data_IF_386126652588
#
_entry.id   IF_386126652588
#
_cell.length_a   1.000
_cell.length_b   1.000
_cell.length_c   1.000
_cell.angle_alpha   90.00
_cell.angle_beta   90.00
_cell.angle_gamma   90.00
#
_symmetry.space_group_name_H-M   'P 1'
#
loop_
_entity.id
_entity.type
_entity.pdbx_description
1 polymer ?
#
# COMPACT_ATOMS: atom_id res chain seq x y z
N UNK A 1 25.87 14.16 1.62
CA UNK A 1 25.30 12.89 2.04
C UNK A 1 24.09 12.62 3.04
N UNK A 2 22.77 12.36 3.14
CA UNK A 2 22.19 11.77 4.24
C UNK A 2 22.84 11.24 4.71
N UNK A 3 22.96 10.02 6.24
CA UNK A 3 23.71 9.40 6.75
C UNK A 3 22.68 7.86 6.44
N UNK A 4 22.58 7.14 6.29
CA UNK A 4 21.97 5.58 5.63
C UNK A 4 21.71 5.52 7.40
N UNK A 5 21.95 5.69 8.39
CA UNK A 5 21.63 5.58 9.36
C UNK A 5 19.89 5.97 10.22
N UNK A 6 19.59 7.54 9.37
CA UNK A 6 18.15 8.43 9.27
C UNK A 6 17.25 7.04 8.75
N UNK A 7 17.23 6.76 7.26
CA UNK A 7 16.43 6.05 6.53
C UNK A 7 16.33 4.52 7.39
N UNK A 8 17.16 4.27 7.77
CA UNK A 8 17.01 2.43 8.48
C UNK A 8 15.94 3.21 9.91
N UNK A 9 16.64 4.16 10.96
CA UNK A 9 16.28 4.67 12.08
C UNK A 9 14.14 5.06 11.57
N UNK A 10 14.31 5.81 10.59
CA UNK A 10 12.64 6.01 10.48
C UNK A 10 11.57 4.81 9.50
N UNK A 11 12.52 4.04 8.82
CA UNK A 11 11.83 2.93 8.26
C UNK A 11 11.28 2.06 9.23
N UNK A 12 12.14 1.60 10.39
CA UNK A 12 12.01 0.58 11.69
C UNK A 12 11.28 1.35 12.32
N UNK A 13 10.80 2.79 12.54
CA UNK A 13 10.07 3.20 13.44
C UNK A 13 8.51 3.11 12.80
N UNK A 14 8.33 3.52 11.49
CA UNK A 14 7.22 3.29 11.01
C UNK A 14 6.61 1.80 10.26
N UNK A 15 7.28 1.24 10.61
CA UNK A 15 7.08 -0.48 10.67
C UNK A 15 6.22 -0.73 11.99
N UNK A 16 6.31 0.17 13.32
CA UNK A 16 5.21 -0.25 14.38
C UNK A 16 4.00 0.08 13.92
N UNK A 17 3.79 1.61 13.59
CA UNK A 17 2.56 1.84 13.35
C UNK A 17 1.85 1.41 12.19
N UNK A 18 2.84 0.90 10.98
CA UNK A 18 2.08 -0.03 9.91
C UNK A 18 1.82 -1.52 10.31
N UNK A 19 2.14 -2.15 11.65
CA UNK A 19 1.61 -3.53 11.85
C UNK A 19 0.25 -3.56 12.46
N UNK A 20 -0.06 -2.37 12.60
CA UNK A 20 -1.52 -1.75 13.21
C UNK A 20 -2.28 -1.50 12.30
N UNK A 21 -2.08 -0.90 11.00
CA UNK A 21 -2.89 -0.32 10.25
C UNK A 21 -3.13 -0.99 8.63
N UNK A 22 -1.67 -1.96 8.03
CA UNK A 22 -1.71 -3.02 7.13
C UNK A 22 -1.43 -4.52 7.84
N UNK A 23 -2.50 -5.31 7.69
CA UNK A 23 -2.30 -6.67 8.06
C UNK A 23 -1.26 -7.34 7.45
N UNK A 24 -1.21 -7.42 5.95
CA UNK A 24 -0.49 -7.64 4.94
C UNK A 24 -0.12 -6.79 3.64
N UNK A 25 1.06 -7.48 3.08
CA UNK A 25 2.01 -7.24 2.36
C UNK A 25 2.30 -8.18 1.09
N UNK A 26 1.31 -8.07 0.29
CA UNK A 26 1.86 -9.11 -1.01
C UNK A 26 2.90 -8.48 -1.96
N UNK A 27 3.88 -9.25 -2.55
CA UNK A 27 4.16 -8.90 -3.46
C UNK A 27 4.60 -9.87 -4.55
N UNK A 28 4.38 -9.64 -5.50
CA UNK A 28 3.87 -10.15 -6.81
C UNK A 28 5.08 -10.42 -8.01
N UNK A 29 5.44 -11.02 -9.15
CA UNK A 29 6.20 -10.70 -10.11
C UNK A 29 7.51 -9.98 -9.89
N UNK A 30 7.77 -10.43 -8.83
CA UNK A 30 9.36 -10.01 -7.93
C UNK A 30 10.39 -10.46 -9.41
N UNK A 31 10.24 -11.43 -10.00
CA UNK A 31 11.10 -12.42 -10.87
C UNK A 31 10.89 -11.36 -12.00
N UNK A 32 9.69 -10.78 -12.45
CA UNK A 32 9.99 -9.61 -13.53
C UNK A 32 10.76 -8.56 -13.18
N UNK A 33 11.52 -8.12 -12.15
CA UNK A 33 12.37 -7.41 -11.69
C UNK A 33 13.69 -7.84 -11.90
N UNK A 34 14.45 -7.09 -12.64
CA UNK A 34 15.93 -6.81 -13.37
C UNK A 34 16.61 -6.54 -11.93
N UNK A 35 17.53 -7.62 -11.74
CA UNK A 35 18.47 -8.12 -10.34
C UNK A 35 19.26 -6.39 -10.26
N UNK A 36 20.05 -6.44 -11.44
CA UNK A 36 20.99 -5.75 -11.37
C UNK A 36 21.61 -4.70 -12.10
N UNK A 37 19.90 -4.36 -12.30
CA UNK A 37 20.04 -3.03 -13.86
C UNK A 37 19.52 -2.31 -12.86
N UNK A 38 19.74 -0.59 -13.45
CA UNK A 38 19.08 0.58 -13.31
C UNK A 38 17.20 0.67 -13.49
N UNK A 39 16.53 0.58 -12.30
CA UNK A 39 15.17 0.33 -12.48
C UNK A 39 14.21 1.87 -12.41
N UNK A 40 13.37 2.08 -13.63
CA UNK A 40 12.06 2.62 -13.54
C UNK A 40 10.66 2.54 -12.64
N UNK A 41 10.37 2.12 -11.90
CA UNK A 41 8.81 1.15 -11.29
C UNK A 41 8.28 2.71 -11.59
N UNK A 42 6.84 2.16 -12.51
CA UNK A 42 6.19 3.29 -13.09
C UNK A 42 4.39 2.54 -12.46
N UNK A 43 4.09 3.41 -11.49
CA UNK A 43 3.38 2.89 -10.41
C UNK A 43 1.66 3.60 -10.50
N UNK A 44 0.47 3.17 -10.76
CA UNK A 44 -0.43 4.12 -9.80
C UNK A 44 -0.45 4.96 -8.15
N UNK A 45 -1.46 5.27 -7.98
CA UNK A 45 -1.04 6.49 -6.73
C UNK A 45 -2.72 6.50 -5.98
N UNK A 46 -2.99 5.39 -5.52
CA UNK A 46 -4.32 5.50 -4.89
C UNK A 46 -4.16 5.87 -3.46
N UNK A 47 -2.70 6.02 -2.78
CA UNK A 47 -2.84 6.18 -1.32
C UNK A 47 -1.87 7.51 -0.64
N UNK A 48 -1.34 8.33 -2.00
CA UNK A 48 -0.55 9.63 -1.09
C UNK A 48 0.63 8.40 -0.62
N UNK A 49 1.21 9.21 0.37
CA UNK A 49 2.54 8.99 1.15
C UNK A 49 2.67 7.45 1.47
N UNK A 50 1.28 6.93 1.70
CA UNK A 50 1.49 5.51 2.02
C UNK A 50 1.72 4.59 1.00
N UNK A 51 1.91 4.52 -0.27
CA UNK A 51 2.15 4.13 -1.14
C UNK A 51 3.62 3.79 -1.48
N UNK A 52 4.53 5.20 -1.24
CA UNK A 52 5.70 5.04 -1.05
C UNK A 52 6.00 4.26 -0.13
N UNK A 53 5.96 4.35 1.49
CA UNK A 53 6.32 4.00 1.83
C UNK A 53 6.06 2.37 2.13
N UNK A 54 5.16 1.98 1.34
CA UNK A 54 4.78 0.04 1.17
C UNK A 54 5.91 -0.35 0.09
N UNK A 55 6.18 0.62 -1.04
CA UNK A 55 7.43 0.14 -1.87
C UNK A 55 8.73 0.39 -0.81
N UNK A 56 8.95 0.87 0.08
CA UNK A 56 10.26 1.04 0.91
C UNK A 56 10.43 -0.36 1.65
N UNK A 57 9.03 -1.30 1.84
CA UNK A 57 9.12 -2.81 2.53
C UNK A 57 9.35 -3.71 1.47
N UNK A 58 9.68 -3.15 0.14
CA UNK A 58 10.36 -4.62 -0.68
C UNK A 58 11.36 -4.99 -0.19
N UNK A 59 11.82 -6.17 -0.20
CA UNK A 59 13.12 -7.19 0.64
C UNK A 59 13.82 -6.55 -0.66
N UNK A 60 15.33 -6.30 -0.63
CA UNK A 60 16.45 -6.79 -1.63
C UNK A 60 16.86 -5.32 -2.08
N UNK A 61 16.25 -4.01 -2.06
CA UNK A 61 16.45 -3.22 -2.91
C UNK A 61 15.68 -1.67 -2.23
N UNK A 62 17.07 -0.44 -2.12
CA UNK A 62 16.57 0.58 -1.57
C UNK A 62 15.81 1.59 -3.00
N UNK A 63 14.60 1.76 -2.52
CA UNK A 63 14.10 2.24 -3.38
C UNK A 63 13.72 4.42 -3.29
N UNK A 64 14.32 4.77 -4.42
CA UNK A 64 13.95 6.25 -4.30
C UNK A 64 12.89 7.04 -4.81
N UNK A 65 11.73 7.55 -4.44
CA UNK A 65 10.42 7.70 -4.61
C UNK A 65 10.59 9.11 -5.25
N UNK A 66 10.13 9.96 -6.33
CA UNK A 66 9.92 11.05 -6.70
C UNK A 66 8.15 11.48 -6.23
N UNK A 67 8.46 12.71 -5.77
CA UNK A 67 6.96 13.03 -5.01
C UNK A 67 7.33 15.10 -5.19
N UNK A 68 6.20 15.54 -5.01
CA UNK A 68 6.11 16.61 -5.32
C UNK A 68 7.11 17.87 -5.12
N UNK A 69 7.57 18.79 -5.86
CA UNK A 69 8.61 19.30 -5.33
C UNK A 69 8.47 20.21 -4.30
N UNK A 70 7.25 20.73 -3.84
CA UNK A 70 7.02 22.05 -3.16
C UNK A 70 7.33 21.80 -1.62
N UNK A 71 7.27 20.37 -1.56
CA UNK A 71 7.66 20.26 0.22
C UNK A 71 8.99 20.27 0.29
N UNK A 72 10.12 20.28 -0.47
CA UNK A 72 11.36 20.44 -0.15
C UNK A 72 11.67 21.56 -0.25
N UNK A 73 10.94 23.06 -0.37
CA UNK A 73 11.40 24.57 -0.38
C UNK A 73 12.01 25.01 0.47
N UNK A 74 11.24 24.32 2.00
CA UNK A 74 12.27 24.75 3.53
C UNK A 74 13.22 23.18 4.06
N UNK A 75 14.73 23.81 4.43
CA UNK A 75 15.33 22.96 4.79
C UNK A 75 15.36 22.12 5.35
N UNK A 76 14.15 22.24 6.57
CA UNK A 76 14.10 21.06 7.52
C UNK A 76 13.33 19.86 6.54
N UNK A 77 11.91 20.29 6.38
CA UNK A 77 11.50 19.26 5.28
C UNK A 77 12.18 18.95 4.19
N UNK A 78 13.03 19.31 3.46
CA UNK A 78 13.90 18.92 2.31
C UNK A 78 14.75 18.11 2.94
N UNK A 79 15.86 18.39 3.57
CA UNK A 79 16.42 17.20 4.76
C UNK A 79 16.14 15.99 5.20
N UNK A 80 14.90 16.08 5.57
CA UNK A 80 13.65 14.75 6.34
C UNK A 80 13.42 14.05 4.75
N UNK A 81 13.02 14.46 3.66
CA UNK A 81 12.28 14.05 2.96
C UNK A 81 13.40 12.82 2.10
N UNK A 82 14.77 14.00 1.53
CA UNK A 82 15.81 13.37 1.08
C UNK A 82 16.42 12.20 2.03
N UNK A 83 16.06 12.14 3.16
CA UNK A 83 17.02 10.88 4.17
C UNK A 83 15.77 10.35 4.38
N UNK A 84 14.97 10.12 3.71
CA UNK A 84 14.01 8.95 3.28
C UNK A 84 14.25 8.69 1.96
N UNK A 85 15.01 8.92 1.10
CA UNK A 85 15.16 8.13 -0.62
C UNK A 85 14.29 9.34 -1.30
N UNK A 86 13.34 10.48 -0.66
CA UNK A 86 12.52 11.09 -1.39
C UNK A 86 12.97 12.23 -2.58
N UNK A 87 13.25 12.20 -3.66
CA UNK A 87 13.48 12.78 -4.45
C UNK A 87 12.51 14.06 -5.46
N UNK A 88 12.59 15.60 -5.19
CA UNK A 88 11.34 16.26 -5.44
C UNK A 88 11.51 16.24 -7.32
N UNK A 89 10.12 16.27 -7.79
CA UNK A 89 9.59 16.52 -9.32
C UNK A 89 8.72 17.84 -9.12
N UNK A 90 9.16 19.24 -9.96
CA UNK A 90 8.45 20.27 -9.84
C UNK A 90 7.32 20.13 -10.83
N UNK A 91 6.00 20.43 -10.76
CA UNK A 91 5.24 20.60 -11.23
C UNK A 91 4.36 21.88 -11.68
N UNK A 92 4.35 22.09 -12.65
CA UNK A 92 4.18 23.90 -13.28
C UNK A 92 3.22 24.76 -12.05
N UNK A 93 2.76 23.70 -11.27
CA UNK A 93 1.82 24.41 -9.90
C UNK A 93 2.31 24.40 -8.92
N UNK A 94 3.71 23.85 -8.62
CA UNK A 94 4.33 23.64 -7.89
C UNK A 94 5.31 25.09 -7.17
N UNK A 95 5.79 25.45 -8.37
CA UNK A 95 6.85 26.69 -8.20
C UNK A 95 6.64 27.55 -9.41
N UNK A 96 6.88 28.70 -9.06
CA UNK A 96 7.45 29.69 -10.39
C UNK A 96 8.48 28.67 -11.66
N UNK A 97 7.81 29.36 -12.42
CA UNK A 97 8.82 28.53 -13.89
C UNK A 97 10.27 28.31 -13.38
N UNK A 98 11.04 29.56 -13.14
CA UNK A 98 12.33 29.19 -13.25
C UNK A 98 12.93 28.17 -12.17
N UNK A 99 12.27 28.27 -10.62
CA UNK A 99 12.72 27.60 -9.46
C UNK A 99 11.98 25.84 -10.34
N UNK A 100 10.87 25.91 -10.63
CA UNK A 100 10.65 24.60 -11.22
C UNK A 100 11.67 23.91 -12.50
N UNK A 101 11.43 24.46 -13.35
CA UNK A 101 13.14 24.29 -14.19
C UNK A 101 14.46 23.86 -13.44
N UNK A 102 14.95 24.80 -12.57
CA UNK A 102 16.16 24.90 -11.86
C UNK A 102 16.14 23.48 -10.90
N UNK A 103 15.40 23.22 -9.87
CA UNK A 103 14.76 22.11 -9.42
C UNK A 103 14.89 20.98 -10.21
N UNK A 104 14.08 20.93 -11.81
CA UNK A 104 13.83 19.39 -12.55
C UNK A 104 15.34 19.26 -13.19
N UNK A 105 16.25 20.38 -13.40
CA UNK A 105 17.67 20.20 -13.80
C UNK A 105 18.15 19.60 -12.69
N UNK A 106 18.61 19.87 -12.12
CA UNK A 106 19.05 19.39 -10.57
C UNK A 106 18.37 17.81 -9.99
N UNK A 107 17.05 17.59 -9.86
CA UNK A 107 16.65 15.71 -9.81
C UNK A 107 17.35 15.28 -11.17
N UNK A 108 16.74 15.20 -12.39
CA UNK A 108 17.61 14.57 -13.07
C UNK A 108 19.01 14.31 -13.63
N UNK A 109 19.87 15.41 -12.67
CA UNK A 109 21.05 14.70 -12.64
C UNK A 109 21.27 14.06 -11.75
N UNK A 110 20.94 14.21 -10.38
CA UNK A 110 20.77 13.11 -9.57
C UNK A 110 20.27 12.15 -9.73
N UNK A 111 19.09 12.28 -10.36
CA UNK A 111 18.48 10.83 -11.28
C UNK A 111 19.42 10.12 -11.63
N UNK A 112 20.09 10.44 -13.28
CA UNK A 112 21.34 9.88 -13.86
C UNK A 112 22.03 9.32 -12.74
N UNK A 113 23.27 9.81 -12.01
CA UNK A 113 23.62 9.18 -11.00
C UNK A 113 23.38 7.91 -10.01
N UNK A 114 21.89 8.33 -9.81
CA UNK A 114 21.28 7.24 -9.14
C UNK A 114 21.14 5.64 -10.15
N UNK A 115 20.77 5.64 -11.20
CA UNK A 115 20.56 4.95 -12.13
C UNK A 115 21.68 4.44 -12.84
N UNK A 116 23.25 5.47 -13.08
CA UNK A 116 24.53 5.44 -13.23
C UNK A 116 25.14 3.99 -11.93
N UNK A 117 24.30 3.89 -10.60
CA UNK A 117 24.90 3.28 -9.86
C UNK A 117 23.68 2.13 -9.45
N UNK A 118 22.88 1.39 -10.54
CA UNK A 118 21.79 1.01 -10.61
C UNK A 118 21.08 0.93 -9.62
N UNK A 119 20.43 1.77 -9.21
CA UNK A 119 19.11 2.19 -8.12
C UNK A 119 18.08 1.96 -8.85
N UNK A 120 17.02 1.78 -8.12
CA UNK A 120 16.01 1.74 -8.37
C UNK A 120 14.97 3.26 -8.22
N UNK A 121 14.15 3.91 -8.59
CA UNK A 121 13.41 4.87 -8.91
C UNK A 121 11.90 4.73 -8.94
N UNK A 122 10.85 5.33 -7.70
CA UNK A 122 9.49 4.97 -8.34
C UNK A 122 9.12 6.17 -8.47
N UNK A 123 8.46 6.53 -9.73
CA UNK A 123 7.49 7.20 -10.00
C UNK A 123 5.69 6.89 -10.03
N UNK A 124 5.10 7.64 -9.57
CA UNK A 124 3.81 7.36 -9.59
C UNK A 124 3.23 8.48 -10.94
N UNK A 125 2.33 7.73 -12.44
CA UNK A 125 2.83 7.76 -13.64
C UNK A 125 1.52 8.91 -13.44
N UNK A 126 0.60 8.53 -12.48
CA UNK A 126 -0.98 8.91 -12.79
C UNK A 126 -0.35 10.71 -12.58
N UNK A 127 0.21 11.46 -11.54
CA UNK A 127 0.60 12.99 -10.65
C UNK A 127 0.01 13.15 -10.53
N UNK A 128 -0.85 12.60 -9.39
CA UNK A 128 -1.44 12.56 -8.65
C UNK A 128 -2.21 11.30 -7.87
N UNK A 129 -2.19 11.62 -6.85
CA UNK A 129 -2.97 10.44 -5.50
C UNK A 129 -4.49 10.59 -5.69
N UNK A 130 -5.36 9.49 -5.47
CA UNK A 130 -6.45 9.75 -5.09
C UNK A 130 -7.15 8.26 -4.33
N UNK A 131 -7.78 8.49 -3.76
CA UNK A 131 -8.67 7.33 -2.85
C UNK A 131 -9.56 6.00 -3.45
N UNK A 132 -9.29 5.57 -5.07
CA UNK A 132 -9.79 5.15 -6.12
C UNK A 132 -9.45 3.50 -6.35
N UNK A 133 -10.15 2.83 -6.38
CA UNK A 133 -10.02 1.47 -7.21
C UNK A 133 -10.09 1.63 -8.71
N UNK A 134 -9.47 2.51 -9.70
CA UNK A 134 -9.45 2.72 -10.84
C UNK A 134 -7.80 3.16 -11.30
N UNK A 135 -7.72 2.95 -12.92
CA UNK A 135 -6.60 3.53 -13.58
C UNK A 135 -7.11 5.17 -13.79
N UNK A 136 -6.27 6.17 -13.78
CA UNK A 136 -6.34 7.39 -14.73
C UNK A 136 -5.51 7.40 -15.49
N UNK A 137 -5.77 8.46 -16.74
CA UNK A 137 -4.94 8.80 -17.60
C UNK A 137 -3.45 8.78 -16.90
N UNK A 138 -2.48 8.08 -17.78
CA UNK A 138 -1.13 8.44 -17.33
C UNK A 138 -0.35 9.56 -17.73
N UNK A 139 0.59 10.26 -17.09
CA UNK A 139 1.13 11.48 -17.85
C UNK A 139 2.13 11.14 -18.83
N UNK A 140 2.97 11.63 -19.40
CA UNK A 140 4.18 11.35 -20.19
C UNK A 140 5.89 11.30 -19.66
N UNK A 141 5.55 12.08 -18.38
CA UNK A 141 6.71 12.23 -18.01
C UNK A 141 7.67 11.41 -16.90
N UNK A 142 6.85 9.77 -16.69
CA UNK A 142 7.60 8.88 -17.19
C UNK A 142 8.54 8.40 -18.08
N UNK A 143 7.76 8.49 -19.69
CA UNK A 143 8.58 8.29 -21.29
C UNK A 143 9.20 9.17 -21.09
N UNK A 144 9.35 10.07 -20.78
CA UNK A 144 10.28 11.52 -21.05
C UNK A 144 11.79 11.24 -20.26
N UNK A 145 11.73 11.01 -18.70
CA UNK A 145 12.63 10.88 -17.74
C UNK A 145 13.45 9.80 -18.43
N UNK A 146 12.78 8.54 -19.06
CA UNK A 146 13.74 6.99 -19.32
C UNK A 146 14.26 7.49 -20.80
N UNK A 147 13.24 8.55 -21.52
CA UNK A 147 14.32 8.98 -22.76
C UNK A 147 15.68 9.66 -22.38
N UNK A 148 15.47 10.84 -21.43
CA UNK A 148 16.52 12.13 -20.80
C UNK A 148 17.40 11.06 -20.52
N UNK A 149 17.49 10.36 -19.82
CA UNK A 149 18.23 9.07 -18.72
C UNK A 149 18.93 8.71 -19.70
N UNK A 150 18.19 7.69 -20.95
CA UNK A 150 19.18 6.97 -21.78
C UNK A 150 19.54 7.36 -22.35
N UNK A 151 19.49 9.08 -23.29
CA UNK A 151 20.14 9.97 -24.38
C UNK A 151 21.87 10.44 -22.85
N UNK A 152 21.70 11.03 -22.02
CA UNK A 152 22.60 11.38 -21.18
C UNK A 152 23.89 10.23 -21.08
N UNK A 153 23.14 9.04 -21.46
CA UNK A 153 24.70 8.24 -21.44
C UNK A 153 25.11 7.31 -22.75
N UNK A 154 24.36 8.28 -24.09
CA UNK A 154 24.85 7.98 -25.15
C UNK A 154 24.30 6.45 -25.08
N UNK A 155 22.92 6.69 -25.03
CA UNK A 155 22.42 5.04 -24.87
C UNK A 155 23.06 3.84 -24.51
N UNK A 156 24.45 3.86 -23.65
CA UNK A 156 25.04 2.76 -22.62
C UNK A 156 24.12 2.01 -21.55
N UNK A 157 23.22 2.60 -20.94
CA UNK A 157 22.76 2.70 -19.61
C UNK A 157 21.71 1.54 -20.26
N UNK A 158 21.57 0.71 -19.29
CA UNK A 158 20.64 -0.56 -19.70
C UNK A 158 19.21 -0.30 -18.82
N UNK A 159 19.01 0.47 -18.92
CA UNK A 159 17.73 1.05 -17.63
C UNK A 159 16.18 0.40 -18.58
N UNK A 160 15.67 -0.15 -17.39
CA UNK A 160 14.70 -0.84 -17.43
C UNK A 160 13.07 0.19 -17.01
N UNK A 161 11.90 0.26 -17.53
CA UNK A 161 10.45 0.45 -17.28
C UNK A 161 10.19 -0.84 -16.44
N UNK A 162 9.54 -1.02 -15.37
CA UNK A 162 9.18 -2.06 -14.93
C UNK A 162 7.78 -1.24 -14.22
N UNK A 163 6.55 -1.93 -14.95
CA UNK A 163 5.29 -0.65 -14.59
C UNK A 163 4.40 -1.77 -12.95
N UNK A 164 4.57 -1.17 -12.43
CA UNK A 164 3.98 -1.60 -10.78
C UNK A 164 2.44 -1.36 -10.69
N UNK A 165 2.20 -1.96 -10.21
CA UNK A 165 0.37 -1.98 -9.45
C UNK A 165 0.12 -1.80 -7.91
N UNK A 166 0.02 -1.47 -7.50
CA UNK A 166 -0.27 -1.32 -5.48
C UNK A 166 -2.23 -0.90 -6.04
N UNK A 167 -2.52 -2.26 -4.83
CA UNK A 167 -4.11 -2.19 -4.69
C UNK A 167 -4.45 -2.44 -3.02
N UNK A 168 -5.29 -1.83 -2.61
CA UNK A 168 -5.91 -1.93 -1.15
C UNK A 168 -6.99 -2.77 -0.93
N UNK A 169 -6.90 -3.39 -0.43
CA UNK A 169 -8.76 -3.97 -0.03
C UNK A 169 -9.64 -3.12 0.37
N UNK A 170 -9.32 -1.82 1.20
CA UNK A 170 -9.91 -0.91 1.42
C UNK A 170 -8.99 0.46 1.80
N UNK A 171 -9.70 1.26 1.51
CA UNK A 171 -9.76 2.98 2.33
C UNK A 171 -9.43 3.66 3.10
N UNK A 172 -8.61 4.17 4.52
CA UNK A 172 -9.47 4.55 5.56
C UNK A 172 -9.56 3.99 6.40
N UNK A 173 -9.74 1.92 6.32
CA UNK A 173 -9.54 1.57 7.14
C UNK A 173 -8.00 0.79 7.70
N UNK A 174 -8.54 0.23 9.22
CA UNK A 174 -7.62 -0.83 9.72
C UNK A 174 -7.41 -1.74 9.39
N UNK A 175 -6.10 -2.56 9.32
CA UNK A 175 -5.89 -4.09 9.13
C UNK A 175 -6.09 -4.36 7.72
N UNK A 176 -5.48 -2.82 6.60
CA UNK A 176 -5.75 -3.40 5.06
C UNK A 176 -4.86 -4.47 4.98
N UNK A 177 -4.92 -5.30 3.74
CA UNK A 177 -3.97 -6.06 3.06
C UNK A 177 -3.69 -5.07 1.96
N UNK A 178 -2.84 -5.12 1.10
CA UNK A 178 -1.87 -4.98 0.36
C UNK A 178 -1.44 -5.38 -0.94
N UNK A 179 -1.55 -5.51 -1.94
CA UNK A 179 -0.86 -5.97 -2.94
C UNK A 179 -0.31 -5.34 -3.69
N UNK A 180 0.86 -5.53 -4.06
CA UNK A 180 1.72 -5.02 -4.99
C UNK A 180 2.51 -5.77 -6.00
N UNK A 181 2.13 -5.53 -7.33
CA UNK A 181 2.51 -6.41 -8.75
C UNK A 181 3.42 -5.80 -9.28
N UNK A 182 4.31 -6.60 -10.01
CA UNK A 182 5.62 -5.71 -10.87
C UNK A 182 4.93 -6.71 -12.09
N UNK A 183 4.99 -6.24 -13.23
CA UNK A 183 4.80 -6.45 -14.58
C UNK A 183 6.22 -6.75 -15.52
N UNK A 184 5.84 -7.25 -16.79
CA UNK A 184 6.96 -7.46 -17.38
C UNK A 184 7.76 -6.49 -17.59
N UNK A 185 9.39 -6.24 -17.24
CA UNK A 185 9.94 -5.05 -18.04
C UNK A 185 10.34 -4.39 -19.50
N UNK A 186 10.72 -3.11 -19.59
CA UNK A 186 10.82 -2.49 -20.91
C UNK A 186 12.09 -2.43 -21.04
N UNK A 187 12.91 -3.04 -21.36
CA UNK A 187 14.15 -2.42 -21.71
C UNK A 187 14.01 -0.88 -22.65
N UNK A 188 14.40 -0.07 -22.25
CA UNK A 188 14.31 1.30 -22.77
C UNK A 188 15.55 1.56 -23.92
N UNK A 189 16.61 0.60 -23.55
CA UNK A 189 17.94 0.44 -24.86
C UNK A 189 17.24 -0.02 -25.97
N UNK A 190 16.22 -1.07 -26.20
CA UNK A 190 15.60 -1.09 -27.28
C UNK A 190 14.63 -0.45 -28.58
N UNK A 191 14.75 0.71 -27.80
CA UNK A 191 14.02 1.88 -28.55
C UNK A 191 14.72 3.11 -28.91
N UNK A 192 16.46 2.36 -28.96
CA UNK A 192 17.34 3.33 -29.29
C UNK A 192 17.24 4.20 -30.82
N UNK A 193 16.98 3.47 -31.18
CA UNK A 193 16.67 4.15 -32.85
C UNK A 193 15.29 4.48 -33.54
N UNK A 194 14.63 4.49 -32.44
CA UNK A 194 12.81 5.02 -32.46
C UNK A 194 13.22 6.53 -31.17
N UNK A 195 13.77 6.14 -30.85
CA UNK A 195 13.71 7.74 -29.89
C UNK A 195 14.97 8.63 -30.93
N UNK A 196 15.72 8.24 -31.70
CA UNK A 196 16.56 9.01 -32.39
C UNK A 196 15.65 9.52 -33.51
N UNK A 197 14.42 9.02 -33.98
CA UNK A 197 13.28 9.35 -34.85
C UNK A 197 12.53 10.27 -34.25
N UNK A 198 12.07 9.84 -33.31
CA UNK A 198 10.55 10.35 -32.73
C UNK A 198 10.35 10.17 -31.20
N UNK A 199 11.23 11.09 -30.70
CA UNK A 199 11.45 10.77 -28.71
C UNK A 199 10.01 10.89 -28.35
N UNK A 200 8.61 12.04 -29.01
CA UNK A 200 7.75 11.84 -28.58
C UNK A 200 6.53 11.09 -28.61
N UNK A 201 6.81 10.30 -29.51
CA UNK A 201 6.09 8.98 -30.09
C UNK A 201 6.33 7.52 -29.09
N UNK A 202 7.62 7.78 -28.86
CA UNK A 202 8.15 6.22 -27.94
C UNK A 202 7.66 6.94 -26.68
N UNK A 203 7.59 8.31 -26.34
CA UNK A 203 7.45 8.60 -24.89
C UNK A 203 5.77 8.31 -24.60
N UNK A 204 4.96 8.24 -25.55
CA UNK A 204 3.45 7.75 -25.67
C UNK A 204 3.62 6.21 -25.51
N UNK A 205 4.38 5.46 -26.78
CA UNK A 205 3.92 4.50 -26.53
C UNK A 205 4.77 3.20 -25.42
N UNK A 206 5.86 4.52 -24.42
CA UNK A 206 6.28 3.59 -23.58
C UNK A 206 4.82 3.82 -22.31
N UNK A 207 3.89 5.51 -22.05
CA UNK A 207 2.72 5.86 -21.84
C UNK A 207 1.59 4.81 -21.53
N UNK A 208 1.59 4.45 -23.09
CA UNK A 208 0.80 3.45 -22.96
C UNK A 208 0.64 2.02 -23.21
N UNK A 209 2.07 1.63 -23.47
CA UNK A 209 2.33 0.03 -22.35
C UNK A 209 2.11 -0.12 -20.71
N UNK A 210 2.75 1.47 -19.96
CA UNK A 210 2.56 1.29 -18.91
C UNK A 210 0.78 1.04 -18.36
N UNK A 211 0.29 1.62 -19.24
CA UNK A 211 -1.21 2.21 -19.05
C UNK A 211 -1.83 0.89 -18.85
N UNK A 212 -1.63 0.15 -20.32
CA UNK A 212 -1.98 -1.20 -20.20
C UNK A 212 -1.63 -2.09 -19.35
N UNK A 213 -0.49 -2.09 -18.86
CA UNK A 213 -0.12 -3.15 -18.03
C UNK A 213 -0.83 -2.78 -16.61
N UNK A 214 -1.21 -1.49 -15.91
CA UNK A 214 -1.90 -1.31 -14.84
C UNK A 214 -3.46 -1.72 -15.01
N UNK A 215 -4.10 -1.16 -16.17
CA UNK A 215 -5.09 -1.74 -16.30
C UNK A 215 -5.25 -2.93 -16.19
N UNK A 216 -4.66 -3.85 -16.55
CA UNK A 216 -4.78 -5.52 -16.46
C UNK A 216 -4.59 -5.65 -14.74
N UNK A 217 -3.85 -5.08 -13.90
CA UNK A 217 -3.08 -5.83 -12.51
C UNK A 217 -4.00 -4.82 -11.60
N UNK A 218 -4.63 -3.42 -11.84
CA UNK A 218 -5.22 -2.71 -10.54
C UNK A 218 -6.93 -3.23 -10.55
N UNK A 219 -7.31 -3.29 -9.40
CA UNK A 219 -8.65 -3.48 -9.26
C UNK A 219 -9.91 -2.17 -9.56
N UNK A 220 -10.32 -2.28 -10.61
CA UNK A 220 -11.13 -1.24 -11.23
C UNK A 220 -12.63 -1.50 -10.45
N UNK A 221 -12.55 -1.21 -9.47
CA UNK A 221 -14.37 -1.28 -8.93
C UNK A 221 -15.62 0.04 -9.62
N UNK A 222 -14.60 1.53 -10.12
CA UNK A 222 -15.43 2.76 -10.54
C UNK A 222 -16.04 1.88 -11.60
N UNK A 223 -17.45 2.34 -11.53
CA UNK A 223 -18.39 2.09 -12.86
C UNK A 223 -19.67 0.93 -12.71
N UNK A 224 -19.74 0.34 -13.72
CA UNK A 224 -20.88 -0.47 -13.05
C UNK A 224 -20.38 -1.40 -12.09
N UNK A 225 -21.33 -2.56 -11.22
CA UNK A 225 -21.08 -3.46 -10.12
C UNK A 225 -20.14 -2.89 -9.26
N UNK A 226 -20.28 -1.58 -9.06
CA UNK A 226 -18.66 -1.10 -8.39
C UNK A 226 -19.00 -1.99 -6.86
N UNK A 227 -20.19 -2.03 -5.93
CA UNK A 227 -20.65 -2.94 -4.37
C UNK A 227 -19.91 -3.87 -4.58
N UNK A 228 -20.28 -5.02 -5.80
CA UNK A 228 -19.66 -6.16 -5.99
C UNK A 228 -18.75 -6.46 -6.02
N UNK A 229 -18.32 -5.83 -6.86
CA UNK A 229 -16.53 -5.57 -7.63
C UNK A 229 -15.84 -5.65 -5.68
N UNK A 230 -16.37 -4.41 -5.02
CA UNK A 230 -15.82 -4.37 -4.14
C UNK A 230 -15.55 -5.42 -3.22
N UNK A 231 -16.76 -6.16 -2.76
CA UNK A 231 -17.32 -7.27 -2.29
C UNK A 231 -16.28 -8.32 -2.91
N UNK A 232 -16.13 -9.04 -4.18
CA UNK A 232 -15.66 -9.67 -4.81
C UNK A 232 -14.24 -9.62 -4.48
N UNK A 233 -13.55 -8.13 -4.93
CA UNK A 233 -11.96 -7.95 -4.45
C UNK A 233 -11.41 -8.35 -3.09
N UNK A 234 -12.78 -8.15 -2.00
CA UNK A 234 -12.05 -8.75 -0.73
C UNK A 234 -12.15 -9.73 -0.54
N UNK A 235 -12.97 -10.30 -1.04
CA UNK A 235 -13.37 -12.14 -1.05
C UNK A 235 -11.55 -12.73 -1.58
N UNK A 236 -11.11 -11.96 -2.88
CA UNK A 236 -10.09 -12.73 -3.70
C UNK A 236 -8.59 -11.94 -3.00
N UNK A 237 -8.97 -10.85 -1.60
CA UNK A 237 -7.69 -10.73 -1.35
C UNK A 237 -7.62 -11.56 0.39
N UNK A 238 -8.84 -11.50 0.47
CA UNK A 238 -9.02 -12.36 2.23
C UNK A 238 -8.68 -14.09 1.43
N UNK A 239 -8.76 -14.40 0.48
CA UNK A 239 -9.16 -15.77 0.41
C UNK A 239 -7.20 -16.52 0.07
N UNK A 240 -6.56 -15.46 -0.22
CA UNK A 240 -4.97 -15.08 -0.16
C UNK A 240 -4.43 -15.18 1.16
N UNK A 241 -5.32 -15.00 2.14
CA UNK A 241 -4.60 -15.09 3.62
C UNK A 241 -4.55 -16.27 4.16
N UNK A 242 -5.13 -17.23 3.67
CA UNK A 242 -3.88 -18.33 4.31
C UNK A 242 -2.63 -18.43 3.73
N UNK A 243 -2.02 -18.66 4.24
CA UNK A 243 -0.36 -19.69 4.04
C UNK A 243 -0.01 -20.34 2.86
N UNK A 244 -0.73 -19.98 1.86
CA UNK A 244 -1.10 -20.84 0.78
C UNK A 244 -0.95 -19.67 -0.06
N UNK A 245 0.20 -19.95 -1.30
CA UNK A 245 0.86 -19.42 -2.43
C UNK A 245 -0.33 -18.77 -2.81
N UNK A 246 -0.34 -17.27 -3.44
CA UNK A 246 -0.46 -16.74 -4.38
C UNK A 246 0.26 -18.11 -5.58
N UNK A 247 -0.61 -18.32 -6.72
CA UNK A 247 0.10 -19.63 -7.03
C UNK A 247 0.81 -19.36 -7.73
N UNK A 248 0.76 -17.78 -8.56
CA UNK A 248 1.45 -16.73 -9.54
C UNK A 248 1.28 -15.70 -9.96
N UNK A 249 1.94 -15.06 -10.32
CA UNK A 249 1.61 -13.81 -10.58
C UNK A 249 0.15 -13.50 -11.36
N UNK A 250 0.54 -14.61 -12.63
CA UNK A 250 -0.81 -14.95 -13.67
C UNK A 250 -1.74 -15.43 -13.23
N UNK A 251 -2.00 -15.88 -12.06
CA UNK A 251 -3.23 -16.39 -11.64
C UNK A 251 -3.90 -14.74 -10.70
N UNK A 252 -2.91 -14.21 -9.94
CA UNK A 252 -3.29 -12.97 -9.54
C UNK A 252 -3.98 -11.58 -10.70
N UNK A 253 -3.48 -11.66 -11.79
CA UNK A 253 -3.80 -10.96 -13.21
C UNK A 253 -5.13 -11.60 -13.56
N UNK A 254 -5.35 -13.08 -13.44
CA UNK A 254 -6.50 -13.53 -14.54
C UNK A 254 -7.63 -13.15 -13.17
N UNK A 255 -7.59 -13.30 -11.95
CA UNK A 255 -8.69 -12.88 -10.81
C UNK A 255 -8.92 -11.51 -11.35
N UNK A 256 -7.81 -10.17 -11.55
CA UNK A 256 -8.23 -9.52 -11.64
C UNK A 256 -9.26 -9.18 -12.99
N UNK A 257 -8.73 -9.72 -13.88
CA UNK A 257 -9.40 -9.48 -15.44
C UNK A 257 -10.53 -9.61 -15.56
N UNK A 258 -11.33 -11.07 -14.90
CA UNK A 258 -12.45 -11.68 -14.42
C UNK A 258 -13.71 -10.95 -13.57
N UNK A 259 -12.62 -10.04 -12.29
CA UNK A 259 -13.20 -9.46 -11.74
C UNK A 259 -13.54 -7.76 -12.45
N UNK A 260 -12.83 -7.39 -12.99
CA UNK A 260 -13.04 -6.32 -13.74
C UNK A 260 -13.74 -6.28 -14.78
N UNK A 261 -14.41 -7.46 -15.20
CA UNK A 261 -15.32 -7.40 -16.51
C UNK A 261 -16.34 -8.31 -15.99
N UNK A 262 -16.99 -8.16 -14.80
CA UNK A 262 -18.10 -9.12 -14.85
C UNK A 262 -19.43 -9.14 -14.94
N UNK A 263 -20.15 -9.75 -15.49
CA UNK A 263 -21.83 -9.21 -16.06
C UNK A 263 -22.67 -9.40 -14.96
N UNK A 264 -23.89 -8.37 -15.77
CA UNK A 264 -25.10 -8.24 -14.87
C UNK A 264 -25.44 -9.49 -14.05
N UNK A 265 -24.81 -11.15 -14.91
CA UNK A 265 -25.75 -12.25 -14.40
C UNK A 265 -25.08 -12.63 -13.03
N UNK A 266 -23.00 -12.24 -13.27
CA UNK A 266 -22.36 -12.52 -12.05
C UNK A 266 -22.65 -11.76 -10.98
N UNK A 267 -22.93 -10.24 -11.34
CA UNK A 267 -23.37 -9.50 -10.35
C UNK A 267 -24.50 -9.76 -9.69
N UNK A 268 -25.54 -9.94 -10.19
CA UNK A 268 -26.70 -10.64 -9.46
C UNK A 268 -26.32 -11.94 -8.43
N UNK A 269 -25.74 -12.88 -9.23
CA UNK A 269 -24.96 -13.81 -7.49
C UNK A 269 -24.30 -13.25 -6.78
N UNK A 270 -23.97 -12.02 -6.73
CA UNK A 270 -23.06 -11.69 -5.42
C UNK A 270 -23.65 -11.42 -4.91
N UNK A 271 -24.96 -10.06 -5.09
CA UNK A 271 -25.81 -9.42 -4.72
C UNK A 271 -26.54 -10.33 -3.80
N UNK A 272 -27.38 -11.42 -4.63
CA UNK A 272 -27.75 -12.55 -3.66
C UNK A 272 -27.06 -13.57 -2.68
N UNK A 273 -25.64 -13.17 -2.86
CA UNK A 273 -24.88 -13.97 -1.76
C UNK A 273 -24.75 -12.72 -0.57
N UNK A 274 -24.40 -11.48 -0.92
CA UNK A 274 -23.77 -10.93 -0.33
C UNK A 274 -25.37 -10.33 0.78
N UNK A 275 -26.75 -10.82 -0.26
CA UNK A 275 -28.25 -10.26 0.73
C UNK A 275 -27.87 -11.54 2.04
N UNK A 276 -27.53 -12.85 1.43
CA UNK A 276 -27.75 -14.05 2.33
C UNK A 276 -27.08 -14.14 3.35
N UNK A 277 -25.64 -13.69 3.46
CA UNK A 277 -24.49 -13.27 4.83
C UNK A 277 -25.46 -12.13 5.60
N UNK A 278 -25.65 -10.85 4.73
CA UNK A 278 -26.25 -10.17 5.42
C UNK A 278 -27.27 -10.29 6.34
N UNK A 279 -28.49 -11.25 5.67
CA UNK A 279 -29.65 -11.63 6.69
C UNK A 279 -29.37 -12.42 7.78
N UNK A 280 -28.51 -13.76 7.57
CA UNK A 280 -27.74 -14.14 8.87
C UNK A 280 -26.63 -13.71 9.59
N UNK A 281 -26.57 -12.08 9.44
CA UNK A 281 -25.84 -11.65 10.13
C UNK A 281 -24.31 -12.54 10.10
N UNK A 282 -23.52 -12.36 9.32
CA UNK A 282 -22.34 -13.78 9.10
C UNK A 282 -21.89 -12.37 7.91
N UNK A 283 -20.09 -12.66 7.98
CA UNK A 283 -19.40 -12.26 6.72
C UNK A 283 -18.86 -13.66 6.14
N UNK A 284 -18.23 -13.41 4.77
CA UNK A 284 -17.53 -14.09 3.75
C UNK A 284 -16.40 -15.06 4.55
N UNK A 285 -16.08 -14.53 5.47
CA UNK A 285 -14.77 -15.24 6.03
C UNK A 285 -15.23 -16.34 7.04
N UNK A 286 -16.40 -16.43 7.42
CA UNK A 286 -16.97 -17.18 8.26
C UNK A 286 -17.34 -18.59 6.69
N UNK A 287 -17.89 -18.03 6.37
CA UNK A 287 -18.66 -19.30 4.98
C UNK A 287 -17.30 -19.37 4.54
N UNK A 288 -16.10 -18.97 4.51
CA UNK A 288 -14.93 -19.05 3.68
C UNK A 288 -13.52 -20.44 4.82
N UNK A 289 -14.87 -21.20 5.82
CA UNK A 289 -13.83 -21.66 7.03
C UNK A 289 -12.79 -21.32 6.92
N UNK A 290 -12.14 -19.94 7.58
CA UNK A 290 -11.47 -19.12 8.33
C UNK A 290 -11.81 -19.81 10.05
N UNK A 291 -11.84 -20.76 10.66
CA UNK A 291 -12.43 -21.16 11.65
C UNK A 291 -11.17 -20.40 12.44
N UNK A 292 -11.61 -19.78 13.78
CA UNK A 292 -9.99 -19.68 14.48
C UNK A 292 -10.24 -21.35 15.12
N UNK A 293 -8.70 -20.97 15.01
CA UNK A 293 -8.33 -22.56 15.76
C UNK A 293 -7.92 -21.74 17.43
N UNK A 294 -7.71 -22.86 18.00
CA UNK A 294 -7.58 -22.46 19.54
C UNK A 294 -6.11 -21.75 20.12
N UNK A 295 -5.41 -21.94 18.93
CA UNK A 295 -4.31 -20.97 18.99
C UNK A 295 -4.55 -19.57 18.92
N UNK A 296 -5.49 -19.29 17.59
CA UNK A 296 -6.10 -17.52 17.63
C UNK A 296 -6.76 -17.35 18.42
N UNK A 297 -7.56 -18.38 19.20
CA UNK A 297 -8.62 -18.08 20.70
C UNK A 297 -7.59 -17.50 21.42
N UNK A 298 -6.70 -18.66 22.05
CA UNK A 298 -5.95 -17.98 22.95
C UNK A 298 -4.72 -16.92 22.97
N UNK A 299 -4.29 -16.52 21.65
CA UNK A 299 -3.48 -15.26 21.05
C UNK A 299 -4.77 -14.02 21.18
N UNK A 300 -5.86 -14.15 20.73
CA UNK A 300 -6.32 -12.93 20.77
C UNK A 300 -6.59 -12.74 22.30
N UNK A 301 -7.01 -13.66 23.22
CA UNK A 301 -7.22 -13.36 24.63
C UNK A 301 -6.22 -12.87 25.41
N UNK A 302 -4.90 -13.24 25.09
CA UNK A 302 -3.61 -13.16 25.67
C UNK A 302 -3.18 -11.98 24.79
N UNK A 303 -3.75 -11.03 23.99
CA UNK A 303 -3.09 -9.84 23.43
C UNK A 303 -4.13 -9.18 23.64
N UNK A 304 -5.65 -9.44 24.26
CA UNK A 304 -6.30 -8.85 24.89
C UNK A 304 -5.33 -8.23 26.39
N UNK A 305 -5.25 -9.35 27.45
CA UNK A 305 -4.77 -9.46 28.41
C UNK A 305 -3.64 -7.97 28.77
N UNK A 306 -2.62 -8.26 27.59
CA UNK A 306 -1.55 -7.62 27.95
C UNK A 306 -1.98 -5.99 27.10
N UNK A 307 -2.79 -6.05 26.22
CA UNK A 307 -3.65 -4.38 25.76
C UNK A 307 -4.15 -3.79 27.04
N UNK A 308 -4.98 -4.43 27.42
CA UNK A 308 -5.50 -3.77 28.31
C UNK A 308 -5.57 -2.71 29.36
N UNK A 309 -4.34 -2.25 29.97
CA UNK A 309 -3.72 -1.53 30.61
C UNK A 309 -3.50 -0.03 29.43
N UNK A 310 -3.11 -0.69 28.56
CA UNK A 310 -2.87 0.58 27.61
C UNK A 310 -4.05 0.91 26.68
N UNK A 311 -5.46 -0.13 26.91
CA UNK A 311 -6.25 0.16 25.58
C UNK A 311 -6.88 1.35 25.98
N UNK A 312 -6.79 2.06 27.38
CA UNK A 312 -7.84 3.18 27.08
C UNK A 312 -7.40 4.58 27.15
N UNK A 313 -5.99 4.51 27.38
CA UNK A 313 -4.97 5.34 26.40
C UNK A 313 -4.81 5.43 25.26
N UNK A 314 -4.42 4.44 24.79
CA UNK A 314 -4.22 4.42 22.87
C UNK A 314 -5.64 4.71 22.52
N UNK A 315 -7.28 4.30 22.94
CA UNK A 315 -8.09 4.87 22.88
C UNK A 315 -8.69 6.10 22.40
N UNK A 316 -8.22 6.63 23.63
CA UNK A 316 -8.56 8.39 23.79
C UNK A 316 -7.52 8.90 22.45
N UNK A 317 -6.23 8.52 22.58
CA UNK A 317 -5.72 9.16 21.83
C UNK A 317 -5.86 9.03 20.10
N UNK A 318 -6.39 7.99 19.46
CA UNK A 318 -6.53 7.52 18.13
C UNK A 318 -7.93 8.23 18.32
N UNK A 319 -8.93 8.41 19.37
CA UNK A 319 -10.18 9.32 18.75
C UNK A 319 -9.70 10.63 18.31
N UNK A 320 -8.91 11.17 19.45
CA UNK A 320 -8.67 12.12 19.03
C UNK A 320 -7.62 12.77 18.47
N UNK A 321 -6.99 11.53 17.50
CA UNK A 321 -5.82 12.26 16.42
C UNK A 321 -6.88 11.68 15.41
N UNK A 322 -8.05 10.79 15.17
CA UNK A 322 -9.14 11.11 14.40
C UNK A 322 -9.75 11.91 13.81
N UNK A 323 -10.41 12.37 15.37
CA UNK A 323 -11.28 13.74 15.02
C UNK A 323 -10.27 15.23 14.82
N UNK A 324 -9.11 15.06 14.87
CA UNK A 324 -8.14 15.86 14.62
C UNK A 324 -7.47 16.38 12.83
N UNK A 325 -7.53 14.70 12.55
CA UNK A 325 -7.38 14.72 10.91
C UNK A 325 -8.61 15.02 10.20
N UNK A 326 -10.11 14.26 10.55
CA UNK A 326 -11.14 14.57 9.90
C UNK A 326 -11.61 16.04 9.98
N UNK A 327 -11.17 16.76 11.21
CA UNK A 327 -11.92 18.35 10.60
C UNK A 327 -10.76 19.20 10.33
N UNK A 328 -9.11 18.87 9.87
CA UNK A 328 -8.34 19.82 9.74
C UNK A 328 -7.68 19.38 8.23
N UNK A 329 -7.98 18.07 8.28
CA UNK A 329 -7.49 17.64 6.53
C UNK A 329 -8.77 17.15 5.81
N UNK A 330 -8.84 18.19 4.48
CA UNK A 330 -10.14 18.15 4.09
C UNK A 330 -9.74 17.04 3.11
N UNK A 331 -8.69 16.70 2.19
CA UNK A 331 -8.19 15.58 1.33
C UNK A 331 -8.27 14.46 1.89
N UNK A 332 -9.25 13.48 1.91
CA UNK A 332 -9.18 11.81 2.15
C UNK A 332 -8.01 11.18 1.83
N UNK A 333 -7.32 11.05 1.04
CA UNK A 333 -5.97 10.52 0.05
C UNK A 333 -5.01 10.91 1.08
N UNK A 334 -4.77 11.97 2.16
CA UNK A 334 -3.82 11.84 3.45
C UNK A 334 -4.08 11.49 4.67
N UNK A 335 -5.40 11.06 4.58
CA UNK A 335 -6.31 10.14 6.26
C UNK A 335 -5.26 9.29 6.44
N UNK A 336 -4.88 8.22 5.37
CA UNK A 336 -3.90 6.99 6.07
C UNK A 336 -2.65 7.55 6.21
N UNK A 337 -2.24 8.16 5.32
CA UNK A 337 -0.83 8.55 6.11
C UNK A 337 -0.72 9.62 6.96
N UNK A 338 -1.51 10.28 7.30
CA UNK A 338 -1.37 10.90 8.54
C UNK A 338 -1.44 10.14 9.85
N UNK A 339 -2.46 9.24 9.44
CA UNK A 339 -2.96 8.09 10.79
C UNK A 339 -1.72 7.05 10.77
N UNK A 340 -0.80 7.35 10.31
CA UNK A 340 0.27 6.07 10.55
C UNK A 340 1.02 7.09 10.72
N UNK A 341 1.58 8.38 10.61
CA UNK A 341 2.40 9.42 11.01
C UNK A 341 2.09 9.89 12.27
N UNK A 342 0.78 10.38 12.27
CA UNK A 342 0.32 10.64 13.76
C UNK A 342 0.48 9.76 15.10
N UNK A 343 0.48 8.18 14.41
CA UNK A 343 0.26 7.21 15.77
C UNK A 343 1.54 6.98 15.69
N UNK A 344 2.27 7.19 15.12
CA UNK A 344 4.12 6.76 15.01
C UNK A 344 4.25 7.96 15.78
N UNK A 345 4.09 9.53 15.92
CA UNK A 345 4.48 10.46 16.89
C UNK A 345 3.54 10.53 17.71
N UNK A 346 2.67 10.17 18.37
CA UNK A 346 1.91 10.07 19.67
C UNK A 346 2.67 8.53 20.85
N UNK A 347 3.21 7.60 19.56
CA UNK A 347 3.81 6.35 20.07
C UNK A 347 5.13 6.80 20.67
N UNK A 348 6.18 7.10 20.26
CA UNK A 348 7.10 8.09 20.65
C UNK A 348 6.59 8.76 21.94
N UNK A 349 6.16 9.91 22.08
CA UNK A 349 5.85 10.75 22.62
C UNK A 349 5.30 9.72 23.93
N UNK A 350 4.16 9.02 23.95
CA UNK A 350 4.05 8.06 25.50
C UNK A 350 4.50 7.38 25.46
N UNK A 351 5.98 6.52 24.41
CA UNK A 351 7.28 6.01 25.34
C UNK A 351 8.10 6.54 25.71
N UNK A 352 8.41 7.78 25.76
CA UNK A 352 9.44 8.91 26.39
C UNK A 352 8.54 8.98 27.68
N UNK A 353 6.98 9.82 27.52
CA UNK A 353 6.73 9.96 29.05
C UNK A 353 6.11 9.04 29.64
N UNK A 354 6.04 7.41 29.58
CA UNK A 354 6.34 6.31 30.43
C UNK A 354 7.41 5.97 30.94
N UNK A 355 8.50 5.80 30.22
CA UNK A 355 10.28 6.01 30.48
C UNK A 355 10.37 6.87 31.70
N UNK A 356 9.89 8.35 31.61
CA UNK A 356 10.45 9.17 32.26
C UNK A 356 9.45 9.08 33.69
N UNK A 357 8.07 9.06 33.70
CA UNK A 357 7.34 8.94 34.84
C UNK A 357 7.79 7.57 35.47
N UNK A 358 7.99 6.66 35.08
CA UNK A 358 8.65 5.41 35.68
C UNK A 358 10.68 5.22 36.01
N UNK A 359 11.13 6.10 36.11
CA UNK A 359 12.31 5.94 35.33
C UNK A 359 12.37 6.01 37.19
N UNK A 360 11.72 7.27 38.27
CA UNK A 360 11.94 7.54 39.58
C UNK A 360 11.43 6.08 40.68
N UNK A 361 10.62 5.45 39.94
CA UNK A 361 9.58 4.43 40.63
C UNK A 361 10.03 3.29 40.19
N UNK A 362 10.76 2.66 39.57
CA UNK A 362 11.00 1.29 38.84
C UNK A 362 12.60 1.16 38.54
N UNK A 363 13.32 -0.11 38.42
CA UNK A 363 14.56 0.06 37.99
C UNK A 363 14.59 0.57 36.72
N UNK A 364 15.15 0.47 36.14
CA UNK A 364 15.77 0.72 34.19
C UNK A 364 15.20 0.17 33.32
N UNK A 365 14.79 -1.54 33.95
CA UNK A 365 14.55 -2.89 33.23
C UNK A 365 12.72 -2.59 33.31
N UNK A 366 12.22 -2.79 34.42
CA UNK A 366 11.09 -2.06 34.46
C UNK A 366 10.46 -1.13 33.47
N UNK A 367 11.03 -0.02 33.91
CA UNK A 367 10.61 0.98 33.06
C UNK A 367 10.92 0.56 31.40
N UNK A 368 12.16 0.06 31.01
CA UNK A 368 11.86 0.00 29.72
C UNK A 368 10.78 -1.57 29.12
N UNK A 369 10.68 -2.72 29.70
CA UNK A 369 9.36 -3.36 30.01
C UNK A 369 8.01 -2.68 29.91
N UNK A 370 7.88 -1.54 30.79
CA UNK A 370 6.44 -0.92 30.16
C UNK A 370 6.42 -0.35 29.32
N UNK A 371 7.22 0.69 28.99
CA UNK A 371 7.55 0.65 27.39
C UNK A 371 6.83 -0.03 26.49
N UNK A 372 8.14 -0.99 26.15
CA UNK A 372 8.31 -1.96 24.80
C UNK A 372 6.42 -2.28 24.89
N UNK A 373 5.68 -2.54 26.27
CA UNK A 373 4.29 -2.95 26.57
C UNK A 373 3.62 -2.48 26.48
N UNK A 374 3.40 -0.77 26.47
CA UNK A 374 2.87 0.20 26.06
C UNK A 374 2.61 0.12 24.50
N UNK A 375 4.00 0.20 23.97
CA UNK A 375 3.78 0.20 22.22
C UNK A 375 3.13 -1.10 21.62
N UNK A 376 3.74 -2.13 22.37
CA UNK A 376 2.72 -3.52 21.82
C UNK A 376 1.42 -3.88 22.34
N UNK A 377 0.97 -3.33 23.47
CA UNK A 377 -0.57 -2.67 23.45
C UNK A 377 -1.19 -2.09 22.12
N UNK A 378 -0.35 -1.03 21.95
CA UNK A 378 -1.07 0.01 20.95
C UNK A 378 -1.34 -0.67 19.69
N UNK A 379 -0.38 -1.19 19.71
CA UNK A 379 -0.31 -2.71 18.18
C UNK A 379 -1.44 -3.68 17.92
N UNK A 380 -1.51 -4.16 19.22
CA UNK A 380 -2.40 -4.80 20.40
C UNK A 380 -4.22 -4.28 19.72
N UNK A 381 -3.78 -3.39 19.99
CA UNK A 381 -5.78 -2.72 20.08
C UNK A 381 -5.84 -2.76 18.63
N UNK A 382 -5.05 -2.32 17.73
CA UNK A 382 -5.88 -1.96 16.27
C UNK A 382 -6.54 -3.57 15.97
N UNK A 383 -5.73 -4.53 16.28
CA UNK A 383 -6.17 -5.72 16.40
C UNK A 383 -7.46 -6.04 16.75
N UNK A 384 -7.45 -5.79 17.86
CA UNK A 384 -8.51 -5.66 18.97
C UNK A 384 -9.66 -5.30 18.21
N UNK A 385 -10.00 -3.98 17.51
CA UNK A 385 -10.75 -3.67 16.78
C UNK A 385 -11.14 -4.29 15.60
N UNK A 386 -10.14 -4.81 15.60
CA UNK A 386 -10.93 -6.05 14.21
C UNK A 386 -11.57 -7.46 14.36
N UNK A 387 -11.07 -7.73 15.58
CA UNK A 387 -10.95 -9.17 16.01
C UNK A 387 -12.75 -9.41 16.73
N UNK A 388 -12.94 -8.45 17.78
CA UNK A 388 -14.36 -8.30 18.31
C UNK A 388 -15.17 -8.09 17.90
N UNK A 389 -15.40 -7.70 16.61
CA UNK A 389 -16.75 -7.73 15.53
C UNK A 389 -16.73 -9.12 14.74
N UNK A 390 -15.62 -9.61 14.66
CA UNK A 390 -15.61 -10.78 14.09
C UNK A 390 -15.86 -11.96 14.87
N UNK A 391 -15.46 -11.93 15.98
CA UNK A 391 -15.92 -12.66 16.87
C UNK A 391 -17.24 -13.27 17.22
N UNK A 392 -18.11 -12.00 17.46
CA UNK A 392 -19.25 -11.87 17.71
C UNK A 392 -20.32 -12.49 16.03
N UNK A 393 -19.58 -12.61 15.10
CA UNK A 393 -20.61 -13.06 13.74
C UNK A 393 -19.73 -14.69 13.89
N UNK A 394 -18.82 -14.87 14.09
CA UNK A 394 -18.30 -16.35 14.26
C UNK A 394 -18.69 -17.01 15.68
N UNK A 395 -19.70 -16.09 16.68
CA UNK A 395 -20.60 -17.17 17.74
C UNK A 395 -21.89 -17.12 16.70
N UNK A 396 -21.93 -16.53 15.77
CA UNK A 396 -23.53 -16.45 14.97
C UNK A 396 -23.10 -17.89 14.17
N UNK A 397 -22.39 -18.03 13.25
CA UNK A 397 -21.94 -19.06 12.57
C UNK A 397 -21.93 -20.17 13.13
N UNK A 398 -21.29 -20.53 14.31
CA UNK A 398 -21.25 -21.45 15.41
C UNK A 398 -22.72 -21.94 15.22
N UNK A 399 -24.01 -21.12 15.90
CA UNK A 399 -25.16 -21.68 16.18
C UNK A 399 -25.93 -21.80 15.21
N UNK A 400 -25.56 -21.75 13.70
CA UNK A 400 -26.34 -21.82 12.50
C UNK A 400 -26.64 -23.16 11.96
N UNK A 401 -28.00 -23.33 11.72
CA UNK A 401 -28.07 -24.81 11.24
C UNK A 401 -27.59 -25.14 10.08
N UNK A 402 -26.59 -26.77 9.93
CA UNK A 402 -26.09 -27.13 9.16
C UNK A 402 -26.32 -26.97 7.63
N UNK A 403 -27.51 -26.65 7.45
CA UNK A 403 -28.38 -26.71 6.17
C UNK A 403 -28.06 -25.13 5.91
N UNK A 404 -28.20 -24.32 6.27
CA UNK A 404 -28.30 -22.40 6.19
C UNK A 404 -26.57 -22.39 5.99
N UNK A 405 -25.43 -23.45 6.47
CA UNK A 405 -23.96 -23.05 6.69
C UNK A 405 -24.11 -24.06 5.21
N UNK A 406 -24.46 -24.51 4.39
CA UNK A 406 -24.45 -25.34 3.56
C UNK A 406 -24.76 -24.88 1.75
N UNK A 407 -25.87 -24.05 2.27
CA UNK A 407 -26.12 -23.04 1.36
C UNK A 407 -25.09 -21.99 0.75
N UNK A 408 -25.12 -21.12 2.15
CA UNK A 408 -24.16 -20.32 2.20
C UNK A 408 -22.56 -21.01 1.45
N UNK A 409 -22.36 -21.58 1.85
CA UNK A 409 -20.93 -22.18 1.08
C UNK A 409 -20.99 -22.33 -0.32
N UNK A 410 -22.61 -23.22 -0.94
CA UNK A 410 -22.49 -23.19 -2.15
C UNK A 410 -22.63 -22.21 -2.98
N UNK A 411 -23.33 -21.50 -2.30
CA UNK A 411 -23.15 -19.82 -3.00
C UNK A 411 -21.72 -19.07 -3.10
N UNK A 412 -20.95 -19.13 -2.20
CA UNK A 412 -19.74 -18.73 -2.41
C UNK A 412 -19.02 -19.48 -3.21
N UNK A 413 -19.00 -20.84 -2.94
CA UNK A 413 -18.40 -21.48 -3.91
C UNK A 413 -18.40 -21.59 -5.70
N UNK A 414 -19.68 -21.16 -5.81
CA UNK A 414 -20.10 -20.68 -7.04
C UNK A 414 -19.46 -19.38 -7.19
N UNK A 415 -19.55 -18.32 -6.81
CA UNK A 415 -18.66 -16.44 -6.60
C UNK A 415 -17.73 -17.53 -6.98
N UNK A 416 -17.02 -17.90 -5.90
CA UNK A 416 -15.28 -18.18 -6.26
C UNK A 416 -14.44 -19.04 -7.24
N UNK A 417 -15.43 -19.67 -8.02
CA UNK A 417 -15.32 -20.05 -9.49
C UNK A 417 -15.30 -19.56 -10.32
N UNK A 418 -16.29 -18.63 -9.81
CA UNK A 418 -16.59 -17.63 -11.15
C UNK A 418 -14.83 -16.66 -11.84
N UNK A 419 -14.19 -16.40 -10.42
CA UNK A 419 -13.32 -15.46 -10.70
C UNK A 419 -11.90 -15.93 -10.17
N UNK A 420 -11.91 -17.35 -9.93
CA UNK A 420 -10.99 -17.98 -10.21
C UNK A 420 -10.53 -18.56 -11.75
#
# INVERSE_FOLDING_TARGET
MVKDWVFHLIRNLLRLPLGGFVRKIHFDGLENFPKDKPVLLAGNHPNSFLDGVIYQHMSGRKIYTLTRGDVFLKPLPNYLFRSMNLRPIFRARDANSEVARKGNNQTMDELYDLFKNNKTILIFSEGSSYPEKSVRRLKKGTGHIAIDMIKRSDYQLDLHIVPTAVNYSSFGSLMQTIHVSFDKSISVKDYKEAIKEDEKKVAEQFTNRIQESLEKNVVITKGDFTEEKEFLHEIIINENYRPFTFKSYDTWRLSIAKLNSISEATASKVRQYMKSINDFGVDDAHVGKRSFDAVSIFIALFTFGVSLPTYMIWRVLWYFSMSLIDKKVKNIVFHDSLKVGLSMFLSLILAIAIAVLFSNWVSPLWATLLTLGSIYGGICWFRLVELVPYFWKQLTWFGMKKEDKNELSQKRNTIVDIIS
#
